data_IF_397014168941
#
_entry.id   IF_397014168941
#
_cell.length_a   1.000
_cell.length_b   1.000
_cell.length_c   1.000
_cell.angle_alpha   90.00
_cell.angle_beta   90.00
_cell.angle_gamma   90.00
#
_symmetry.space_group_name_H-M   'P 1'
#
loop_
_entity.id
_entity.type
_entity.pdbx_description
1 polymer ?
#
# COMPACT_ATOMS: atom_id res chain seq x y z
N UNK A 1 16.20 -31.71 7.18
CA UNK A 1 15.46 -31.23 6.41
C UNK A 1 15.43 -30.10 6.91
N UNK A 2 16.47 -29.38 6.76
CA UNK A 2 16.27 -27.76 7.22
C UNK A 2 15.46 -27.21 5.68
N UNK A 3 14.36 -26.57 6.13
CA UNK A 3 13.70 -25.74 5.33
C UNK A 3 14.64 -24.38 5.02
N UNK A 4 15.36 -24.55 4.52
CA UNK A 4 16.04 -23.21 4.02
C UNK A 4 14.85 -22.24 3.52
N UNK A 5 14.33 -21.64 4.10
CA UNK A 5 13.47 -20.51 3.53
C UNK A 5 13.88 -18.82 2.90
N UNK A 6 14.82 -19.81 2.10
CA UNK A 6 15.20 -18.92 0.94
C UNK A 6 14.29 -18.09 0.22
N UNK A 7 13.84 -16.91 1.13
CA UNK A 7 13.02 -16.02 0.63
C UNK A 7 13.35 -15.65 -1.33
N UNK A 8 12.70 -16.22 -2.10
CA UNK A 8 13.26 -15.69 -3.62
C UNK A 8 12.99 -14.68 -3.94
N UNK A 9 13.94 -14.01 -4.33
CA UNK A 9 14.09 -12.63 -5.28
C UNK A 9 12.42 -12.45 -6.07
N UNK A 10 12.24 -13.93 -6.50
CA UNK A 10 10.86 -14.22 -7.24
C UNK A 10 9.64 -14.22 -6.25
N UNK A 11 9.74 -14.55 -5.12
CA UNK A 11 8.46 -14.53 -4.14
C UNK A 11 8.75 -12.96 -3.67
N UNK A 12 9.52 -12.25 -3.34
CA UNK A 12 9.25 -10.98 -2.72
C UNK A 12 8.75 -10.29 -4.05
N UNK A 13 9.49 -10.51 -5.24
CA UNK A 13 8.80 -9.55 -6.21
C UNK A 13 7.19 -9.57 -6.44
N UNK A 14 7.14 -10.86 -6.66
CA UNK A 14 5.06 -11.60 -6.54
C UNK A 14 4.22 -10.78 -5.25
N UNK A 15 4.84 -10.61 -4.45
CA UNK A 15 4.82 -10.23 -3.00
C UNK A 15 4.51 -8.91 -3.10
N UNK A 16 5.17 -7.57 -3.82
CA UNK A 16 5.15 -6.36 -3.70
C UNK A 16 4.23 -6.25 -4.88
N UNK A 17 4.01 -6.87 -5.81
CA UNK A 17 2.98 -6.62 -7.14
C UNK A 17 1.61 -6.79 -6.76
N UNK A 18 1.33 -8.31 -5.88
CA UNK A 18 0.23 -8.42 -5.15
C UNK A 18 -0.28 -7.35 -4.64
N UNK A 19 0.58 -6.86 -3.55
CA UNK A 19 0.07 -5.81 -2.41
C UNK A 19 -0.42 -4.71 -2.71
N UNK A 20 0.82 -4.62 -4.06
CA UNK A 20 -0.31 -3.17 -4.59
C UNK A 20 -1.30 -3.61 -5.64
N UNK A 21 -1.58 -4.13 -5.85
CA UNK A 21 -3.17 -5.04 -6.65
C UNK A 21 -4.02 -4.44 -5.69
N UNK A 22 -3.57 -5.40 -3.71
CA UNK A 22 -4.67 -5.48 -3.00
C UNK A 22 -5.12 -3.96 -2.60
N UNK A 23 -4.10 -3.22 -2.36
CA UNK A 23 -4.51 -1.64 -1.86
C UNK A 23 -5.06 -1.12 -3.01
N UNK A 24 -5.26 -0.70 -4.50
CA UNK A 24 -5.59 -0.71 -5.91
C UNK A 24 -7.44 -1.43 -5.60
N UNK A 25 -7.43 -2.06 -5.63
CA UNK A 25 -8.47 -3.13 -5.61
C UNK A 25 -9.48 -2.36 -3.57
N UNK A 26 -8.66 -2.11 -2.68
CA UNK A 26 -9.41 -1.77 -1.89
C UNK A 26 -9.79 -0.07 -1.95
N UNK A 27 -8.89 0.59 -2.68
CA UNK A 27 -9.58 1.88 -2.69
C UNK A 27 -10.48 2.10 -3.97
N UNK A 28 -10.33 1.29 -4.91
CA UNK A 28 -11.67 1.19 -5.92
C UNK A 28 -12.83 1.06 -5.53
N UNK A 29 -12.86 -0.05 -4.73
CA UNK A 29 -14.18 -0.88 -3.64
C UNK A 29 -14.31 0.25 -2.71
N UNK A 30 -13.67 0.72 -1.76
CA UNK A 30 -14.04 1.71 -0.67
C UNK A 30 -14.83 2.77 -1.83
N UNK A 31 -14.28 3.70 -2.61
CA UNK A 31 -14.63 4.66 -3.13
C UNK A 31 -16.35 4.59 -3.84
N UNK A 32 -16.20 3.47 -4.57
CA UNK A 32 -17.57 2.71 -5.50
C UNK A 32 -18.94 2.87 -4.10
N UNK A 33 -18.38 2.58 -3.20
CA UNK A 33 -19.80 2.35 -2.01
C UNK A 33 -19.98 3.82 -1.43
N UNK A 34 -18.77 4.38 -1.45
CA UNK A 34 -19.56 5.70 -1.45
C UNK A 34 -20.31 6.66 -2.02
N UNK A 35 -19.80 6.60 -3.74
CA UNK A 35 -20.36 6.80 -4.83
C UNK A 35 -22.03 6.70 -4.85
N UNK A 36 -22.45 7.85 -5.42
CA UNK A 36 -24.11 7.82 -5.24
C UNK A 36 -25.11 7.33 -6.66
N UNK A 37 -24.37 8.31 -7.61
CA UNK A 37 -24.78 8.19 -9.23
C UNK A 37 -23.32 6.83 -9.72
N UNK A 38 -23.98 7.30 -11.70
CA UNK A 38 -23.14 6.62 -12.33
C UNK A 38 -22.47 7.17 -12.49
N UNK A 39 -22.31 8.38 -12.57
CA UNK A 39 -21.00 9.43 -13.66
C UNK A 39 -20.39 9.84 -12.34
N UNK A 40 -20.35 9.92 -10.90
CA UNK A 40 -19.45 9.42 -9.79
C UNK A 40 -18.41 8.65 -9.81
N UNK A 41 -19.32 7.33 -10.04
CA UNK A 41 -18.61 6.06 -10.31
C UNK A 41 -18.06 5.76 -11.31
N UNK A 42 -18.18 6.00 -12.25
CA UNK A 42 -17.30 5.96 -13.30
C UNK A 42 -16.21 7.38 -13.35
N UNK A 43 -16.03 8.35 -13.14
CA UNK A 43 -15.13 9.59 -12.80
C UNK A 43 -14.34 8.93 -11.57
N UNK A 44 -14.87 8.17 -10.45
CA UNK A 44 -14.04 7.55 -9.37
C UNK A 44 -13.21 6.29 -10.26
N UNK A 45 -13.85 5.45 -11.22
CA UNK A 45 -12.68 4.11 -11.39
C UNK A 45 -11.79 5.04 -12.43
N UNK A 46 -12.10 5.72 -12.99
CA UNK A 46 -11.38 6.23 -13.98
C UNK A 46 -10.04 6.53 -13.74
N UNK A 47 -10.31 8.01 -12.62
CA UNK A 47 -9.26 8.03 -11.58
C UNK A 47 -8.31 7.31 -10.73
N UNK A 48 -8.96 6.35 -10.65
CA UNK A 48 -8.53 5.10 -9.48
C UNK A 48 -7.83 4.29 -10.39
N UNK A 49 -7.50 4.23 -11.79
CA UNK A 49 -7.03 3.58 -12.57
C UNK A 49 -5.77 4.17 -13.19
N UNK A 50 -6.10 6.00 -13.23
CA UNK A 50 -5.17 6.34 -13.43
C UNK A 50 -3.72 6.25 -12.33
N UNK A 51 -4.30 6.68 -11.39
CA UNK A 51 -3.47 6.58 -9.91
C UNK A 51 -3.02 5.04 -9.67
N UNK A 52 -3.59 4.10 -9.66
CA UNK A 52 -2.77 2.84 -9.01
C UNK A 52 -2.16 2.30 -10.38
N UNK A 53 -2.22 2.78 -11.84
CA UNK A 53 -1.86 2.26 -12.96
C UNK A 53 -0.80 3.14 -13.19
N UNK A 54 -0.08 4.32 -12.81
CA UNK A 54 0.82 5.02 -12.61
C UNK A 54 2.02 4.54 -11.21
N UNK A 55 0.98 3.70 -10.16
CA UNK A 55 1.62 3.39 -9.19
C UNK A 55 2.58 2.42 -9.59
N UNK A 56 1.75 1.43 -9.97
CA UNK A 56 2.16 -0.09 -10.62
C UNK A 56 3.10 0.06 -11.96
N UNK A 57 3.10 1.46 -12.68
CA UNK A 57 4.32 1.84 -13.36
C UNK A 57 5.47 2.21 -12.56
N UNK A 58 5.67 3.25 -11.46
CA UNK A 58 6.63 3.33 -10.51
C UNK A 58 6.87 2.07 -10.02
N UNK A 59 6.58 0.73 -9.60
CA UNK A 59 6.78 0.22 -8.98
C UNK A 59 7.91 -0.89 -10.17
N UNK A 60 7.15 -1.16 -11.49
CA UNK A 60 8.15 -1.56 -12.19
C UNK A 60 9.22 -0.65 -12.46
N UNK A 61 9.15 0.14 -12.42
CA UNK A 61 10.55 1.09 -12.92
C UNK A 61 11.83 0.90 -11.81
N UNK A 62 11.45 0.79 -10.29
CA UNK A 62 12.09 0.28 -8.83
C UNK A 62 12.84 -1.25 -9.47
N UNK A 63 11.95 -1.98 -10.11
CA UNK A 63 12.48 -3.08 -10.89
C UNK A 63 13.45 -3.39 -11.74
N UNK A 64 13.21 -2.35 -12.53
CA UNK A 64 14.12 -2.08 -13.18
C UNK A 64 15.32 -1.56 -13.32
N UNK A 65 15.54 -0.43 -12.20
CA UNK A 65 16.70 0.07 -11.56
C UNK A 65 17.27 -1.40 -10.32
N UNK A 66 16.41 -2.35 -10.18
CA UNK A 66 16.90 -3.68 -9.41
C UNK A 66 17.32 -4.62 -10.56
N UNK A 67 17.46 -5.49 -11.21
CA UNK A 67 18.12 -5.15 -12.82
C UNK A 67 18.92 -5.38 -13.01
N UNK A 68 19.10 -3.61 -13.11
CA UNK A 68 20.09 -3.35 -13.57
C UNK A 68 21.69 -2.82 -12.85
N UNK A 69 21.41 -3.26 -11.50
CA UNK A 69 22.09 -2.89 -10.55
C UNK A 69 22.25 -1.60 -9.85
N UNK A 70 21.50 -1.02 -10.15
CA UNK A 70 21.32 0.33 -9.49
C UNK A 70 21.02 0.24 -7.96
N UNK A 71 20.17 -0.28 -7.95
CA UNK A 71 19.82 -0.55 -6.51
C UNK A 71 19.85 -2.00 -5.58
N UNK A 72 20.54 -2.16 -4.95
CA UNK A 72 20.01 -3.82 -3.78
C UNK A 72 18.90 -3.92 -3.99
N UNK A 73 18.94 -5.24 -3.49
CA UNK A 73 17.86 -5.77 -3.08
C UNK A 73 16.83 -5.28 -2.19
N UNK A 74 17.70 -5.26 -0.75
CA UNK A 74 16.84 -4.75 0.40
C UNK A 74 16.40 -2.88 0.24
N UNK A 75 17.32 -2.56 -0.92
CA UNK A 75 16.47 -1.31 -0.84
C UNK A 75 15.14 -1.08 -1.83
N UNK A 76 15.04 -2.55 -2.51
CA UNK A 76 13.73 -2.04 -3.72
C UNK A 76 12.52 -2.29 -2.61
N UNK A 77 12.54 -3.01 -1.36
CA UNK A 77 11.51 -3.41 -0.56
C UNK A 77 10.82 -2.03 -0.09
N UNK A 78 11.98 -1.18 0.18
CA UNK A 78 11.95 0.32 0.89
C UNK A 78 10.75 1.32 -0.03
N UNK A 79 11.87 1.22 -1.28
CA UNK A 79 10.97 2.27 -1.98
C UNK A 79 9.72 1.91 -2.58
N UNK A 80 9.20 0.70 -2.26
CA UNK A 80 8.02 -0.01 -2.67
C UNK A 80 7.01 0.73 -1.91
N UNK A 81 7.39 0.23 -0.27
CA UNK A 81 6.72 0.81 0.49
C UNK A 81 6.40 2.28 0.55
N UNK A 82 7.94 2.82 0.36
CA UNK A 82 7.35 4.57 -0.28
C UNK A 82 6.54 4.78 -0.97
N UNK A 83 6.53 4.01 -2.28
CA UNK A 83 5.57 4.49 -3.45
C UNK A 83 4.05 4.17 -2.96
N UNK A 84 4.02 2.97 -2.38
CA UNK A 84 2.61 2.81 -1.68
C UNK A 84 2.25 3.55 -0.55
N UNK A 85 3.11 4.16 0.31
CA UNK A 85 3.08 5.00 1.05
C UNK A 85 2.38 6.25 0.41
N UNK A 86 3.18 7.01 -0.79
CA UNK A 86 2.65 8.19 -0.62
C UNK A 86 1.29 7.90 -1.85
N UNK A 87 1.12 7.08 -2.92
CA UNK A 87 -0.13 6.37 -3.24
C UNK A 87 -1.52 6.40 -2.79
N UNK A 88 -1.54 5.70 -1.35
CA UNK A 88 -2.04 5.65 -0.13
C UNK A 88 -2.74 6.89 0.03
N UNK A 89 -1.16 7.28 0.77
CA UNK A 89 -2.17 9.03 1.32
C UNK A 89 -2.85 9.99 0.44
N UNK A 90 -2.34 9.97 -0.80
CA UNK A 90 -3.14 10.86 -2.19
C UNK A 90 -4.18 10.26 -2.42
N UNK A 91 -4.13 8.86 -2.14
CA UNK A 91 -6.04 8.47 -2.31
C UNK A 91 -6.77 9.28 -1.50
N UNK A 92 -6.18 9.27 -0.63
CA UNK A 92 -7.52 9.49 0.79
C UNK A 92 -8.12 10.99 0.58
N UNK A 93 -7.13 11.68 -0.50
CA UNK A 93 -7.91 13.01 -0.80
C UNK A 93 -9.13 12.69 -1.58
N UNK A 94 -8.98 11.69 -2.20
CA UNK A 94 -10.55 11.06 -3.09
C UNK A 94 -11.34 10.41 -2.38
N UNK A 95 -10.61 9.14 -1.89
CA UNK A 95 -11.53 8.33 -1.49
C UNK A 95 -12.57 8.08 0.34
N UNK A 96 -11.15 8.88 0.94
CA UNK A 96 -11.56 8.97 2.65
C UNK A 96 -10.10 9.12 3.44
N UNK A 97 -10.39 9.88 4.06
CA UNK A 97 -9.10 10.83 4.51
C UNK A 97 -8.26 8.95 5.79
N UNK A 98 -8.85 7.77 5.85
CA UNK A 98 -8.47 6.78 5.93
C UNK A 98 -7.18 6.26 5.20
N UNK A 99 -7.34 6.54 4.46
CA UNK A 99 -6.25 6.20 3.31
C UNK A 99 -4.87 6.86 3.27
N UNK A 100 -5.38 8.20 3.95
CA UNK A 100 -4.16 9.27 4.24
C UNK A 100 -3.59 8.79 5.78
N UNK A 101 -4.26 8.13 6.30
CA UNK A 101 -3.55 7.25 7.75
C UNK A 101 -2.58 6.75 7.35
N UNK A 102 -3.27 5.72 6.86
CA UNK A 102 -2.34 4.12 6.31
C UNK A 102 -1.31 4.52 5.63
N UNK A 103 -1.23 5.83 4.60
CA UNK A 103 0.06 6.52 3.74
C UNK A 103 0.57 6.56 4.72
N UNK A 104 0.31 7.34 6.14
CA UNK A 104 1.31 7.97 6.56
C UNK A 104 1.91 6.41 7.77
N UNK A 105 1.10 5.81 7.76
CA UNK A 105 1.86 4.97 8.66
C UNK A 105 2.61 3.98 7.85
N UNK A 106 2.38 3.81 6.69
CA UNK A 106 3.24 2.63 5.74
C UNK A 106 4.60 4.03 5.59
N UNK A 107 4.85 5.02 5.40
CA UNK A 107 6.02 5.90 5.57
C UNK A 107 6.88 5.63 6.54
N UNK A 108 6.06 5.91 7.96
CA UNK A 108 6.63 5.66 9.39
C UNK A 108 7.25 4.03 9.03
N UNK A 109 6.17 3.24 8.58
CA UNK A 109 7.37 2.22 8.77
C UNK A 109 8.21 1.77 7.54
N UNK A 110 8.56 2.42 6.77
CA UNK A 110 9.74 2.53 5.87
C UNK A 110 10.86 2.90 6.36
N UNK A 111 10.57 3.96 6.92
CA UNK A 111 11.74 4.84 8.01
C UNK A 111 12.40 3.47 8.91
N UNK A 112 11.14 3.01 10.07
CA UNK A 112 11.44 2.22 11.23
C UNK A 112 12.11 1.19 10.39
N UNK A 113 11.66 0.45 9.37
CA UNK A 113 12.42 -0.60 8.46
C UNK A 113 13.64 0.12 8.27
N UNK A 114 14.13 0.94 7.88
CA UNK A 114 15.59 1.32 7.45
C UNK A 114 16.74 1.57 8.60
N UNK A 115 15.77 1.70 9.46
CA UNK A 115 17.49 1.78 10.66
C UNK A 115 17.09 0.18 11.88
N UNK A 116 16.44 -0.83 11.55
CA UNK A 116 16.01 -1.17 12.86
C UNK A 116 15.63 -3.03 12.26
N UNK A 117 16.37 -3.18 12.09
CA UNK A 117 16.52 -4.46 11.49
C UNK A 117 15.57 -5.98 12.27
N UNK A 118 15.29 -5.81 13.83
CA UNK A 118 14.45 -6.63 14.36
C UNK A 118 13.34 -6.30 14.74
N UNK A 119 12.54 -5.21 14.36
CA UNK A 119 11.49 -4.80 15.10
C UNK A 119 10.23 -4.35 14.05
N UNK A 120 10.43 -5.46 13.04
CA UNK A 120 9.20 -5.68 12.58
C UNK A 120 7.60 -6.49 12.76
N UNK A 121 7.96 -7.22 13.96
CA UNK A 121 6.43 -7.08 14.87
C UNK A 121 5.97 -5.74 15.57
N UNK A 122 6.56 -5.15 16.06
CA UNK A 122 5.98 -4.25 16.40
C UNK A 122 5.48 -3.00 16.06
N UNK A 123 5.70 -2.92 14.54
CA UNK A 123 4.96 -2.43 13.44
C UNK A 123 4.01 -3.08 12.82
N UNK A 124 4.24 -4.22 12.69
CA UNK A 124 2.65 -5.68 12.38
C UNK A 124 1.84 -5.27 13.63
N UNK A 125 2.04 -5.09 14.70
CA UNK A 125 1.09 -4.74 15.96
C UNK A 125 0.55 -3.03 15.58
N UNK A 126 1.04 -1.91 15.34
CA UNK A 126 0.93 -0.77 15.29
C UNK A 126 0.03 -1.07 14.00
N UNK A 127 0.04 -1.48 12.73
CA UNK A 127 -0.85 -1.50 11.45
C UNK A 127 -1.96 -2.10 11.93
N UNK A 128 -2.46 -3.43 12.76
CA UNK A 128 -3.28 -3.97 13.12
C UNK A 128 -4.09 -3.41 13.91
N UNK A 129 -3.90 -2.83 15.20
CA UNK A 129 -4.53 -2.04 15.96
C UNK A 129 -4.60 -0.66 15.22
N UNK A 130 -4.18 0.00 14.09
CA UNK A 130 -4.65 1.14 13.48
C UNK A 130 -5.69 0.88 12.62
N UNK A 131 -5.84 -0.45 11.96
CA UNK A 131 -6.96 -1.09 11.36
C UNK A 131 -8.06 -1.65 11.86
N UNK A 132 -7.82 -2.28 12.74
CA UNK A 132 -8.82 -2.54 13.74
C UNK A 132 -9.81 -1.05 14.22
N UNK A 133 -8.77 0.12 14.44
CA UNK A 133 -9.40 1.94 14.84
C UNK A 133 -10.38 1.59 13.61
N UNK A 134 -10.14 1.92 12.30
CA UNK A 134 -10.09 2.62 11.55
C UNK A 134 -11.36 1.49 10.96
N UNK A 135 -11.85 0.48 11.24
CA UNK A 135 -13.14 -0.34 10.83
C UNK A 135 -14.24 -0.12 12.05
N UNK A 136 -13.50 -0.45 13.46
CA UNK A 136 -14.31 0.31 14.29
C UNK A 136 -14.81 1.77 14.31
N UNK A 137 -14.23 2.46 14.08
CA UNK A 137 -14.67 4.23 13.59
C UNK A 137 -15.83 3.84 12.33
N UNK A 138 -15.54 3.38 11.36
CA UNK A 138 -16.26 3.94 10.59
C UNK A 138 -17.80 2.45 10.66
N UNK A 139 -17.68 1.94 11.70
CA UNK A 139 -19.13 1.26 11.81
C UNK A 139 -19.82 2.02 12.83
N UNK A 140 -19.16 2.95 13.99
CA UNK A 140 -19.71 3.73 15.19
C UNK A 140 -20.51 4.88 14.54
N UNK A 141 -19.35 5.78 13.89
CA UNK A 141 -19.86 6.72 12.93
C UNK A 141 -21.00 6.84 11.72
N UNK A 142 -20.94 5.46 11.23
CA UNK A 142 -22.30 5.28 10.12
C UNK A 142 -23.29 5.47 10.72
N UNK A 143 -23.41 5.17 11.67
CA UNK A 143 -24.69 5.28 12.43
C UNK A 143 -25.89 6.33 13.47
N UNK A 144 -24.88 7.42 13.03
CA UNK A 144 -25.66 8.55 13.18
C UNK A 144 -26.03 9.52 11.96
#
# INVERSE_FOLDING_TARGET
>A
MVLDTNFSPVDAHLYWLAMTLVFAIGAIASGWQEATDKQQKNSLVTSQLFHWGSTLIAVMVVYAFFHSGQIQNETVSLVILLILSLSTFLDGIHVGWQFSVIGVLLAISAVIISYLDEYIWIIAIIALVFIALSFLWNKYIARK
#
